data_IF_961221722773
#
_entry.id   IF_961221722773
#
_cell.length_a   1.000
_cell.length_b   1.000
_cell.length_c   1.000
_cell.angle_alpha   90.00
_cell.angle_beta   90.00
_cell.angle_gamma   90.00
#
_symmetry.space_group_name_H-M   'P 1'
#
loop_
_entity.id
_entity.type
_entity.pdbx_description
1 polymer ?
#
# COMPACT_ATOMS: atom_id res chain seq x y z
N UNK A 1 -17.08 1.92 -21.66
CA UNK A 1 -16.45 1.21 -20.80
C UNK A 1 -14.96 1.12 -21.34
N UNK A 2 -14.01 2.01 -20.62
CA UNK A 2 -12.78 1.10 -20.80
C UNK A 2 -12.11 -0.24 -20.10
N UNK A 3 -11.52 -1.01 -20.72
CA UNK A 3 -11.02 -1.94 -20.96
C UNK A 3 -10.35 -2.04 -19.51
N UNK A 4 -9.95 -2.05 -17.86
CA UNK A 4 -9.30 -2.15 -17.32
C UNK A 4 -8.36 -3.35 -17.06
N UNK A 5 -7.12 -3.36 -17.59
CA UNK A 5 -6.42 -4.03 -17.53
C UNK A 5 -5.85 -4.57 -15.80
N UNK A 6 -5.97 -6.05 -15.57
CA UNK A 6 -5.24 -6.21 -14.25
C UNK A 6 -4.02 -5.91 -14.36
N UNK A 7 -3.55 -5.86 -13.05
CA UNK A 7 -1.93 -5.49 -12.62
C UNK A 7 -1.84 -6.66 -12.02
N UNK A 8 -0.11 -7.49 -12.01
CA UNK A 8 -0.18 -8.69 -11.00
C UNK A 8 1.20 -8.55 -10.01
N UNK A 9 0.85 -8.54 -9.16
CA UNK A 9 2.44 -8.02 -8.33
C UNK A 9 3.02 -9.48 -7.44
N UNK A 10 4.05 -9.55 -7.47
CA UNK A 10 4.52 -11.11 -7.70
C UNK A 10 5.94 -10.67 -6.68
N UNK A 11 5.71 -10.99 -5.28
CA UNK A 11 6.36 -10.78 -4.53
C UNK A 11 6.78 -12.37 -4.07
N UNK A 12 8.74 -12.28 -4.44
CA UNK A 12 9.44 -13.48 -4.30
C UNK A 12 9.99 -13.40 -3.06
N UNK A 13 10.37 -14.55 -2.36
CA UNK A 13 10.97 -14.64 -0.98
C UNK A 13 12.36 -15.57 -1.32
N UNK A 14 13.29 -15.01 -1.19
CA UNK A 14 15.03 -15.80 -1.55
C UNK A 14 16.16 -15.80 -0.63
N UNK A 15 16.54 -16.84 -0.65
CA UNK A 15 17.98 -16.90 0.25
C UNK A 15 19.00 -16.38 -0.86
N UNK A 16 19.36 -15.34 0.27
CA UNK A 16 20.47 -14.69 -0.63
C UNK A 16 21.79 -13.49 0.43
N UNK A 17 23.05 -14.08 -0.41
CA UNK A 17 23.81 -13.00 1.11
C UNK A 17 23.98 -11.12 0.68
N UNK A 18 22.81 -11.16 -0.14
CA UNK A 18 23.14 -9.54 -0.89
C UNK A 18 21.57 -9.40 -1.64
N UNK A 19 21.35 -7.94 -1.65
CA UNK A 19 20.71 -7.57 -2.56
C UNK A 19 20.35 -7.96 -4.42
N UNK A 20 22.41 -8.09 -4.98
CA UNK A 20 22.21 -8.01 -6.34
C UNK A 20 22.04 -9.56 -6.75
N UNK A 21 22.46 -10.23 -5.26
CA UNK A 21 22.39 -12.11 -5.76
C UNK A 21 20.40 -12.78 -5.66
N UNK A 22 20.16 -11.52 -4.72
CA UNK A 22 19.03 -11.74 -4.56
C UNK A 22 17.52 -11.34 -6.27
N UNK A 23 17.87 -10.13 -6.71
CA UNK A 23 17.72 -9.76 -8.32
C UNK A 23 18.29 -10.67 -9.31
N UNK A 24 19.44 -11.48 -9.14
CA UNK A 24 20.18 -12.40 -9.99
C UNK A 24 19.19 -13.86 -9.98
N UNK A 25 18.94 -14.07 -8.66
CA UNK A 25 17.98 -15.17 -8.74
C UNK A 25 16.53 -15.03 -9.07
N UNK A 26 16.26 -14.10 -9.13
CA UNK A 26 14.67 -13.56 -10.17
C UNK A 26 14.92 -13.12 -11.34
N UNK A 27 16.76 -13.10 -11.96
CA UNK A 27 16.20 -12.87 -13.80
C UNK A 27 15.21 -13.65 -14.67
N UNK A 28 15.28 -15.12 -14.45
CA UNK A 28 14.30 -16.05 -15.09
C UNK A 28 12.94 -15.37 -15.05
N UNK A 29 11.98 -15.39 -13.88
CA UNK A 29 11.05 -14.95 -13.80
C UNK A 29 10.70 -13.81 -14.55
N UNK A 30 11.34 -12.46 -14.15
CA UNK A 30 11.47 -11.33 -14.58
C UNK A 30 11.82 -11.08 -16.19
N UNK A 31 12.40 -12.35 -17.21
CA UNK A 31 11.90 -12.45 -18.74
C UNK A 31 10.88 -12.84 -18.87
N UNK A 32 10.43 -14.52 -17.87
CA UNK A 32 9.06 -15.37 -18.52
C UNK A 32 7.84 -14.10 -17.95
N UNK A 33 7.78 -12.97 -17.42
CA UNK A 33 6.47 -12.47 -16.96
C UNK A 33 6.37 -11.01 -18.47
N UNK A 34 7.46 -10.51 -18.56
CA UNK A 34 8.31 -9.45 -19.20
C UNK A 34 7.92 -8.29 -18.18
N UNK A 35 8.44 -8.24 -16.72
CA UNK A 35 8.12 -7.66 -15.93
C UNK A 35 8.92 -7.01 -15.50
N UNK A 36 8.93 -6.06 -14.10
CA UNK A 36 9.77 -5.04 -13.90
C UNK A 36 9.85 -5.12 -12.30
N UNK A 37 11.18 -4.90 -11.58
CA UNK A 37 10.99 -4.91 -9.95
C UNK A 37 10.88 -3.45 -9.98
N UNK A 38 10.02 -3.76 -8.80
CA UNK A 38 9.48 -2.22 -8.25
C UNK A 38 10.15 -1.97 -6.77
N UNK A 39 10.48 -3.40 -6.10
CA UNK A 39 11.26 -3.44 -4.82
C UNK A 39 11.90 -4.92 -4.67
N UNK A 40 12.99 -4.54 -3.73
CA UNK A 40 13.74 -5.43 -3.25
C UNK A 40 14.14 -4.82 -1.58
N UNK A 41 13.99 -5.87 -0.76
CA UNK A 41 13.73 -5.71 0.34
C UNK A 41 14.73 -6.72 1.63
N UNK A 42 15.52 -6.74 2.50
CA UNK A 42 16.07 -7.43 3.20
C UNK A 42 14.81 -7.87 4.52
N UNK A 43 14.66 -8.84 4.34
CA UNK A 43 13.97 -9.79 5.68
C UNK A 43 14.80 -10.07 6.07
N UNK A 44 15.58 -10.53 6.83
CA UNK A 44 16.09 -10.39 7.67
C UNK A 44 16.49 -11.17 8.94
N UNK A 45 15.31 -9.60 9.45
CA UNK A 45 14.97 -9.73 10.78
C UNK A 45 13.99 -10.69 11.09
N UNK A 46 13.40 -11.21 10.25
CA UNK A 46 12.38 -12.62 10.02
C UNK A 46 13.40 -14.02 9.81
N UNK A 47 14.43 -14.44 8.94
CA UNK A 47 15.27 -14.85 8.85
C UNK A 47 16.41 -14.71 8.03
N UNK A 48 17.72 -15.05 8.86
CA UNK A 48 18.49 -14.73 8.34
C UNK A 48 19.04 -15.14 7.07
N UNK A 49 19.72 -13.99 5.51
CA UNK A 49 19.37 -14.66 4.59
C UNK A 49 18.65 -14.24 3.75
N UNK A 50 17.39 -13.95 4.19
CA UNK A 50 15.83 -13.62 3.39
C UNK A 50 16.15 -12.53 2.98
N UNK A 51 15.82 -12.41 1.28
CA UNK A 51 15.39 -11.31 0.85
C UNK A 51 14.06 -11.27 -0.16
N UNK A 52 13.22 -10.33 0.06
CA UNK A 52 12.35 -9.95 -0.70
C UNK A 52 12.53 -9.48 -2.24
N UNK A 53 11.84 -9.22 -2.99
CA UNK A 53 11.40 -9.13 -4.38
C UNK A 53 10.36 -8.84 -5.25
N UNK A 54 9.82 -7.80 -5.18
CA UNK A 54 8.61 -7.94 -5.59
C UNK A 54 8.47 -6.90 -7.16
N UNK A 55 7.80 -7.58 -8.12
CA UNK A 55 7.70 -8.10 -9.53
C UNK A 55 6.30 -7.38 -10.29
N UNK A 56 6.20 -6.02 -10.63
CA UNK A 56 5.21 -6.30 -11.47
C UNK A 56 5.05 -6.06 -12.90
N UNK A 57 4.20 -7.23 -13.10
CA UNK A 57 3.12 -7.20 -14.31
C UNK A 57 2.26 -7.04 -14.89
N UNK A 58 1.98 -7.19 -16.30
CA UNK A 58 0.86 -7.45 -16.80
C UNK A 58 0.13 -8.55 -17.06
N UNK A 59 -1.15 -9.01 -16.10
CA UNK A 59 -2.05 -10.02 -17.34
C UNK A 59 -1.94 -10.93 -17.83
N UNK A 60 -2.46 -9.36 -19.11
CA UNK A 60 -3.24 -9.66 -20.24
C UNK A 60 -4.84 -10.12 -19.81
N UNK A 61 -5.51 -10.17 -18.99
CA UNK A 61 -6.70 -10.59 -18.83
C UNK A 61 -7.77 -9.56 -18.31
N UNK A 62 -8.69 -9.01 -19.02
CA UNK A 62 -9.43 -8.53 -19.07
C UNK A 62 -11.25 -8.74 -18.47
N UNK A 63 -11.20 -7.54 -17.38
CA UNK A 63 -12.66 -7.62 -16.86
C UNK A 63 -13.76 -7.52 -17.59
N UNK A 64 -14.05 -8.67 -18.07
CA UNK A 64 -15.06 -8.80 -19.02
C UNK A 64 -16.93 -8.51 -18.95
N UNK A 65 -16.95 -9.56 -17.80
CA UNK A 65 -18.04 -10.03 -17.09
C UNK A 65 -18.15 -9.54 -15.57
N UNK A 66 -17.17 -9.71 -14.41
CA UNK A 66 -16.95 -9.50 -13.08
C UNK A 66 -15.32 -9.57 -13.06
N UNK A 67 -15.23 -8.53 -11.75
CA UNK A 67 -14.26 -8.25 -11.33
C UNK A 67 -13.52 -9.50 -10.82
N UNK A 68 -14.34 -10.20 -9.68
CA UNK A 68 -13.68 -11.29 -8.88
C UNK A 68 -12.87 -12.47 -10.06
N UNK A 69 -14.12 -12.72 -11.03
CA UNK A 69 -13.48 -13.79 -11.56
C UNK A 69 -12.73 -13.46 -12.53
N UNK A 70 -12.21 -12.39 -13.03
CA UNK A 70 -11.32 -11.91 -13.79
C UNK A 70 -10.21 -11.62 -12.89
N UNK A 71 -9.89 -11.42 -11.74
CA UNK A 71 -9.05 -11.34 -10.87
C UNK A 71 -8.39 -12.62 -10.58
N UNK A 72 -9.40 -13.48 -10.21
CA UNK A 72 -8.64 -14.98 -9.66
C UNK A 72 -8.36 -15.89 -11.22
N UNK A 73 -9.27 -15.07 -12.63
CA UNK A 73 -8.18 -16.09 -13.47
C UNK A 73 -6.88 -15.68 -13.80
N UNK A 74 -6.67 -14.32 -13.52
CA UNK A 74 -5.19 -13.79 -14.16
C UNK A 74 -4.27 -14.69 -12.69
N UNK A 75 -4.90 -14.84 -11.20
CA UNK A 75 -3.90 -15.44 -10.79
C UNK A 75 -3.59 -17.04 -10.96
N UNK A 76 -4.56 -17.26 -11.48
CA UNK A 76 -4.57 -18.83 -12.00
C UNK A 76 -3.62 -18.92 -13.07
N UNK A 77 -3.94 -17.92 -14.23
CA UNK A 77 -2.61 -17.94 -15.97
C UNK A 77 -1.53 -18.21 -15.71
N UNK A 78 -1.44 -17.25 -14.46
CA UNK A 78 0.36 -17.03 -13.91
C UNK A 78 0.70 -18.36 -13.58
N UNK A 79 -0.09 -18.30 -12.61
CA UNK A 79 0.76 -19.73 -12.16
C UNK A 79 0.42 -20.94 -12.88
N UNK A 80 0.02 -21.22 -13.79
CA UNK A 80 -0.07 -21.95 -15.04
C UNK A 80 1.51 -21.85 -15.76
N UNK A 81 1.80 -20.40 -16.12
CA UNK A 81 2.28 -20.00 -17.05
C UNK A 81 3.97 -20.33 -16.28
N UNK A 82 3.85 -20.37 -14.83
CA UNK A 82 5.38 -20.30 -14.40
C UNK A 82 5.91 -22.29 -14.65
N UNK A 83 5.17 -22.80 -14.93
CA UNK A 83 5.06 -24.61 -15.66
C UNK A 83 4.14 -25.60 -15.30
N UNK A 84 4.31 -26.86 -15.78
CA UNK A 84 3.45 -27.78 -15.51
C UNK A 84 3.58 -28.66 -14.02
N UNK A 85 4.51 -28.50 -13.70
CA UNK A 85 5.36 -29.09 -12.30
C UNK A 85 4.37 -28.23 -10.84
N UNK A 86 3.92 -27.25 -11.48
CA UNK A 86 2.66 -26.16 -10.13
C UNK A 86 1.13 -26.68 -9.81
N UNK A 87 0.89 -26.96 -8.38
CA UNK A 87 -0.21 -27.01 -8.12
C UNK A 87 -1.32 -26.04 -9.03
N UNK A 88 -2.46 -26.83 -9.09
CA UNK A 88 -3.46 -26.12 -8.71
C UNK A 88 -3.82 -25.07 -7.93
N UNK A 89 -3.80 -23.57 -8.04
CA UNK A 89 -3.22 -22.52 -6.89
C UNK A 89 -4.82 -22.62 -6.34
N UNK A 90 -4.38 -22.46 -5.06
CA UNK A 90 -5.76 -21.97 -3.55
C UNK A 90 -6.08 -20.36 -4.06
N UNK A 91 -6.74 -19.86 -5.01
CA UNK A 91 -6.65 -18.44 -4.91
C UNK A 91 -7.91 -17.75 -4.00
N UNK A 92 -7.56 -17.04 -2.97
CA UNK A 92 -8.40 -16.00 -2.26
C UNK A 92 -8.89 -14.63 -3.00
N UNK A 93 -10.06 -14.56 -3.16
CA UNK A 93 -10.52 -13.67 -4.07
C UNK A 93 -11.69 -12.64 -2.86
N UNK A 94 -10.71 -11.46 -2.80
CA UNK A 94 -11.79 -9.94 -2.12
C UNK A 94 -11.11 -9.20 -2.66
N UNK A 95 -12.04 -8.73 -3.65
CA UNK A 95 -11.77 -7.37 -4.98
C UNK A 95 -12.22 -5.83 -3.85
N UNK A 96 -11.02 -5.56 -4.74
CA UNK A 96 -10.09 -5.60 -5.52
C UNK A 96 -9.20 -6.19 -5.46
N UNK A 97 -8.77 -6.94 -4.83
CA UNK A 97 -7.84 -8.15 -5.32
C UNK A 97 -8.39 -9.77 -5.03
N UNK A 98 -7.34 -10.54 -5.80
CA UNK A 98 -6.94 -11.84 -5.63
C UNK A 98 -5.57 -12.23 -5.37
N UNK A 99 -5.38 -13.27 -4.97
CA UNK A 99 -3.90 -13.58 -4.21
C UNK A 99 -3.97 -15.30 -4.26
N UNK A 100 -2.75 -15.90 -4.41
CA UNK A 100 -2.50 -17.45 -3.75
C UNK A 100 -0.89 -16.88 -3.45
N UNK A 101 -0.44 -18.11 -2.77
CA UNK A 101 0.75 -18.03 -2.23
C UNK A 101 0.98 -19.59 -2.33
N UNK A 102 2.34 -19.63 -3.20
CA UNK A 102 3.17 -20.57 -2.93
C UNK A 102 4.70 -20.90 -2.60
N UNK A 103 4.59 -22.22 -1.12
CA UNK A 103 5.34 -22.09 -0.56
C UNK A 103 6.10 -23.66 -0.20
N UNK A 104 6.38 -23.83 -1.91
CA UNK A 104 7.24 -25.11 -1.55
C UNK A 104 8.21 -24.70 -2.86
N UNK A 105 9.18 -24.87 -1.60
CA UNK A 105 11.15 -24.34 -2.60
C UNK A 105 11.26 -25.82 -3.78
N UNK A 106 10.82 -26.81 -3.26
CA UNK A 106 11.40 -28.01 -4.62
C UNK A 106 10.38 -27.47 -5.38
N UNK A 107 9.48 -26.92 -5.91
CA UNK A 107 8.91 -26.43 -7.24
C UNK A 107 9.58 -25.10 -7.17
N UNK A 108 10.12 -24.56 -6.47
CA UNK A 108 10.21 -22.69 -6.96
C UNK A 108 11.76 -22.91 -7.28
N UNK A 109 12.46 -23.90 -6.84
CA UNK A 109 14.05 -24.02 -6.99
C UNK A 109 14.47 -23.70 -8.07
N UNK A 110 13.87 -24.81 -9.37
CA UNK A 110 13.74 -25.02 -10.60
C UNK A 110 13.62 -23.52 -11.24
N UNK A 111 12.71 -22.34 -10.95
CA UNK A 111 12.58 -21.47 -11.28
C UNK A 111 13.36 -19.84 -11.27
N UNK A 112 13.86 -19.80 -9.71
CA UNK A 112 14.21 -18.71 -8.76
C UNK A 112 14.95 -19.98 -7.94
N UNK A 113 16.23 -19.56 -8.33
CA UNK A 113 17.46 -20.61 -7.54
C UNK A 113 17.21 -19.51 -5.99
N UNK A 114 17.43 -20.17 -4.60
CA UNK A 114 17.28 -20.47 -3.74
C UNK A 114 15.60 -19.44 -2.72
N UNK A 115 14.90 -19.88 -4.42
CA UNK A 115 13.36 -19.63 -4.00
C UNK A 115 12.92 -20.10 -2.77
N UNK A 116 12.15 -19.53 -1.76
CA UNK A 116 11.41 -20.20 -0.41
C UNK A 116 9.88 -19.98 -0.29
N UNK A 117 9.37 -18.80 -0.77
CA UNK A 117 7.99 -18.29 -0.99
C UNK A 117 7.74 -17.72 -2.28
N UNK A 118 6.69 -17.58 -2.97
CA UNK A 118 6.13 -16.58 -4.08
C UNK A 118 4.68 -16.17 -3.58
N UNK A 119 4.56 -15.10 -3.08
CA UNK A 119 3.46 -14.41 -3.00
C UNK A 119 3.14 -13.75 -5.02
N UNK A 120 1.58 -14.12 -5.28
CA UNK A 120 1.23 -13.82 -6.72
C UNK A 120 -0.29 -12.81 -6.55
N UNK A 121 -0.15 -11.99 -6.68
CA UNK A 121 -1.34 -10.92 -6.14
C UNK A 121 -2.09 -10.17 -7.48
N UNK A 122 -3.24 -10.22 -7.67
CA UNK A 122 -3.86 -9.57 -8.91
C UNK A 122 -5.01 -8.63 -8.73
N UNK A 123 -4.41 -7.19 -8.83
CA UNK A 123 -5.41 -6.25 -8.66
C UNK A 123 -5.67 -5.41 -9.62
N UNK A 124 -7.15 -4.90 -9.51
CA UNK A 124 -8.53 -4.37 -10.13
C UNK A 124 -7.77 -3.03 -9.49
N UNK A 125 -7.59 -1.63 -10.88
CA UNK A 125 -7.32 -0.33 -10.40
C UNK A 125 -5.29 0.16 -9.82
N UNK A 126 -4.68 -1.22 -10.49
CA UNK A 126 -3.64 -1.41 -10.36
C UNK A 126 -2.71 -1.74 -8.51
N UNK A 127 -1.84 -1.61 -8.78
CA UNK A 127 -0.93 -1.41 -7.44
C UNK A 127 -1.28 0.01 -6.52
N UNK A 128 -1.79 -0.47 -5.39
CA UNK A 128 -1.47 0.32 -4.29
C UNK A 128 -0.66 1.49 -3.43
N UNK A 129 0.15 0.82 -3.91
CA UNK A 129 2.00 1.25 -3.49
C UNK A 129 3.01 1.56 -4.51
N UNK A 130 2.32 1.64 -6.01
CA UNK A 130 3.00 2.25 -6.90
C UNK A 130 2.69 3.78 -6.84
N UNK A 131 3.81 4.35 -6.42
CA UNK A 131 3.84 5.72 -6.38
C UNK A 131 3.84 5.94 -8.29
N UNK A 132 3.40 6.89 -8.55
CA UNK A 132 3.17 7.15 -10.40
C UNK A 132 4.67 7.18 -10.72
N UNK A 133 5.25 6.47 -11.41
CA UNK A 133 6.43 6.78 -11.63
C UNK A 133 6.55 7.96 -12.40
N UNK A 134 7.46 8.94 -12.32
CA UNK A 134 7.65 9.91 -13.64
C UNK A 134 8.48 9.52 -14.27
N UNK A 135 7.33 9.52 -15.06
CA UNK A 135 7.32 9.01 -16.93
C UNK A 135 8.12 10.26 -17.24
N UNK A 136 9.20 10.90 -17.61
CA UNK A 136 9.90 12.18 -17.51
C UNK A 136 9.49 12.47 -19.29
N UNK A 137 8.31 13.16 -19.07
CA UNK A 137 7.48 13.83 -20.40
C UNK A 137 8.64 14.79 -20.33
N UNK A 138 9.23 15.39 -21.73
CA UNK A 138 9.88 16.47 -21.71
C UNK A 138 8.86 17.81 -21.17
N UNK A 139 9.31 18.76 -20.43
CA UNK A 139 8.76 19.70 -19.86
C UNK A 139 8.21 20.38 -21.06
N UNK A 140 7.11 20.30 -20.93
CA UNK A 140 6.25 21.78 -21.26
C UNK A 140 6.43 22.94 -20.92
N UNK A 141 6.84 24.28 -21.72
CA UNK A 141 6.95 25.37 -20.59
C UNK A 141 6.08 25.31 -19.85
N UNK A 142 6.22 26.20 -18.90
CA UNK A 142 5.95 26.45 -17.34
C UNK A 142 4.78 27.68 -17.62
N UNK A 143 3.46 27.08 -18.10
CA UNK A 143 2.49 27.92 -18.12
C UNK A 143 2.00 27.78 -16.50
N UNK A 144 2.24 28.90 -15.67
CA UNK A 144 1.82 29.62 -14.35
C UNK A 144 0.08 29.02 -14.52
N UNK A 145 -0.50 27.71 -13.77
CA UNK A 145 -1.65 27.43 -13.86
C UNK A 145 -1.79 28.26 -12.53
N UNK A 146 -2.81 28.78 -12.34
CA UNK A 146 -3.40 29.64 -11.02
C UNK A 146 -3.96 28.43 -9.94
N UNK A 147 -2.73 28.75 -8.75
CA UNK A 147 -3.23 27.44 -7.48
C UNK A 147 -4.96 27.48 -7.03
N UNK A 148 -5.03 26.06 -7.41
CA UNK A 148 -5.96 25.67 -6.32
C UNK A 148 -5.80 25.90 -5.62
N UNK A 149 -7.12 27.04 -4.74
CA UNK A 149 -7.33 26.97 -3.07
C UNK A 149 -8.16 25.38 -2.54
N UNK A 150 -6.68 24.90 -2.54
CA UNK A 150 -7.09 23.03 -1.66
C UNK A 150 -6.40 22.99 -0.35
N UNK A 151 -7.15 22.04 0.45
CA UNK A 151 -6.48 21.72 1.76
C UNK A 151 -5.54 20.56 1.16
N UNK A 152 -4.68 19.98 2.40
CA UNK A 152 -3.99 18.88 2.84
C UNK A 152 -4.46 18.33 3.78
N UNK A 153 -5.04 16.73 3.54
CA UNK A 153 -5.60 16.41 4.34
C UNK A 153 -4.21 15.36 5.40
N UNK A 154 -4.25 15.02 6.79
CA UNK A 154 -3.17 14.64 7.51
C UNK A 154 -3.99 13.83 8.38
N UNK A 155 -3.07 12.39 8.61
CA UNK A 155 -3.91 11.97 9.95
C UNK A 155 -2.68 11.39 11.03
N UNK A 156 -2.88 11.03 11.99
CA UNK A 156 -2.10 10.86 13.14
C UNK A 156 -3.25 9.36 13.38
N UNK A 157 -2.11 8.41 13.47
CA UNK A 157 -2.70 7.19 14.37
C UNK A 157 -2.24 6.59 15.01
N UNK A 158 -2.51 6.82 16.53
CA UNK A 158 -1.71 6.51 17.74
C UNK A 158 -2.09 4.78 18.20
N UNK A 159 -0.80 4.05 17.77
CA UNK A 159 -0.66 2.89 18.21
C UNK A 159 -0.08 2.08 19.47
N UNK A 160 -0.75 1.00 19.94
CA UNK A 160 0.12 0.20 21.17
C UNK A 160 0.42 -0.69 20.41
N UNK A 161 1.87 -0.56 20.56
CA UNK A 161 2.68 -1.88 19.50
C UNK A 161 4.06 -1.83 20.12
N UNK A 162 4.65 -3.11 20.04
CA UNK A 162 5.60 -3.30 20.81
C UNK A 162 7.07 -2.89 19.52
N UNK A 163 6.87 -2.63 18.31
CA UNK A 163 7.26 -2.54 16.88
C UNK A 163 6.95 -1.44 16.22
N UNK A 164 7.51 -0.80 15.51
CA UNK A 164 7.69 0.71 14.35
C UNK A 164 6.79 -0.41 13.34
N UNK A 165 7.18 -1.29 13.05
CA UNK A 165 6.65 -2.14 11.51
C UNK A 165 5.24 -2.09 11.86
N UNK A 166 4.65 -2.90 12.83
CA UNK A 166 3.39 -3.13 13.48
C UNK A 166 2.66 -2.41 13.98
N UNK A 167 3.38 -0.59 14.16
CA UNK A 167 2.46 0.30 14.16
C UNK A 167 1.75 0.82 13.28
N UNK A 168 3.07 1.01 12.02
CA UNK A 168 3.45 1.69 10.54
C UNK A 168 2.09 0.83 9.63
N UNK A 169 1.73 -0.66 9.75
CA UNK A 169 1.04 -1.75 9.25
C UNK A 169 -0.09 -1.16 9.47
N UNK A 170 -0.59 -1.28 10.87
CA UNK A 170 -1.89 -0.71 11.58
C UNK A 170 -2.45 0.42 11.16
N UNK A 171 -1.52 1.74 11.01
CA UNK A 171 -2.09 2.95 10.69
C UNK A 171 -2.15 3.02 9.16
N UNK A 172 -1.41 1.70 8.24
CA UNK A 172 -1.71 2.33 6.43
C UNK A 172 -2.74 1.76 6.31
N UNK A 173 -3.64 0.12 7.25
CA UNK A 173 -4.57 -0.44 7.04
C UNK A 173 -5.73 1.01 7.52
N UNK A 174 -5.46 2.09 8.46
CA UNK A 174 -6.55 3.02 8.50
C UNK A 174 -6.59 4.19 7.44
N UNK A 175 -5.44 4.51 6.95
CA UNK A 175 -5.52 5.65 5.67
C UNK A 175 -5.91 5.28 4.80
N UNK A 176 -5.56 3.52 4.28
CA UNK A 176 -6.21 2.93 3.05
C UNK A 176 -7.61 3.09 2.83
N UNK A 177 -8.66 3.38 4.36
CA UNK A 177 -10.02 3.84 4.14
C UNK A 177 -10.79 4.94 3.72
N UNK A 178 -9.73 5.79 3.77
CA UNK A 178 -9.45 7.51 3.69
C UNK A 178 -8.54 8.05 2.14
N UNK A 179 -7.96 7.02 1.64
CA UNK A 179 -6.76 8.16 0.39
C UNK A 179 -7.01 6.55 -0.26
N UNK A 180 -7.14 6.76 -1.68
CA UNK A 180 -6.18 5.48 -2.25
C UNK A 180 -4.37 5.59 -2.56
N UNK A 181 -3.93 6.61 -2.35
CA UNK A 181 -2.64 6.81 -2.15
C UNK A 181 -2.30 8.02 -0.74
N UNK A 182 -1.44 7.15 -0.02
CA UNK A 182 -1.20 7.90 1.47
C UNK A 182 0.78 7.63 1.65
N UNK A 183 1.16 8.73 2.07
CA UNK A 183 2.59 8.49 2.41
C UNK A 183 2.78 8.87 3.99
N UNK A 184 3.50 7.51 5.09
CA UNK A 184 3.88 8.10 6.24
C UNK A 184 4.95 8.92 6.14
N UNK A 185 5.00 10.03 6.69
CA UNK A 185 5.35 10.92 7.09
C UNK A 185 6.72 11.25 8.16
N UNK A 186 6.35 10.38 9.44
CA UNK A 186 7.21 10.07 10.22
C UNK A 186 6.49 9.71 11.14
N UNK A 187 7.35 8.84 12.13
CA UNK A 187 6.56 7.56 13.47
C UNK A 187 7.21 8.37 14.42
N UNK A 188 6.58 9.09 15.60
CA UNK A 188 6.75 9.47 16.77
C UNK A 188 6.60 8.57 18.07
N UNK A 189 7.68 8.14 18.91
CA UNK A 189 7.53 7.64 20.37
C UNK A 189 6.79 8.47 21.33
N UNK A 190 5.73 7.72 21.82
CA UNK A 190 4.83 8.51 22.47
C UNK A 190 4.93 7.57 24.00
N UNK A 191 5.91 7.36 24.85
CA UNK A 191 5.02 6.91 25.84
C UNK A 191 5.24 4.93 25.65
N UNK A 192 4.30 4.19 25.35
CA UNK A 192 3.67 2.84 25.25
C UNK A 192 3.52 3.09 23.95
N UNK A 193 2.77 3.93 23.33
CA UNK A 193 2.45 4.62 21.94
C UNK A 193 3.19 4.53 21.15
N UNK A 194 2.89 4.55 19.86
CA UNK A 194 3.68 5.09 18.44
C UNK A 194 2.65 5.99 17.97
N UNK A 195 3.04 7.17 17.38
CA UNK A 195 1.86 8.32 16.97
C UNK A 195 2.59 7.80 15.16
N UNK A 196 1.75 7.60 14.34
CA UNK A 196 2.06 7.61 13.11
C UNK A 196 1.71 8.63 12.60
N UNK A 197 2.04 9.37 11.62
CA UNK A 197 2.12 10.44 10.51
C UNK A 197 1.59 10.21 9.33
N UNK A 198 0.53 10.36 9.05
CA UNK A 198 0.35 9.94 7.56
C UNK A 198 -0.23 11.47 6.81
N UNK A 199 0.30 11.28 5.42
CA UNK A 199 -0.12 12.74 4.53
C UNK A 199 -1.35 11.65 3.73
N UNK A 200 -2.24 11.96 3.33
CA UNK A 200 -3.51 11.56 2.60
C UNK A 200 -3.50 11.96 1.28
N UNK A 201 -2.99 13.35 1.30
CA UNK A 201 -3.30 13.56 0.00
C UNK A 201 -4.06 15.58 -0.10
N UNK A 202 -3.98 15.61 -1.31
CA UNK A 202 -4.79 17.00 -1.19
C UNK A 202 -6.57 17.05 -1.80
N UNK A 203 -7.07 17.85 -0.74
CA UNK A 203 -8.54 18.23 -1.67
C UNK A 203 -8.55 19.64 -2.10
N UNK A 204 -9.73 19.61 -2.96
CA UNK A 204 -10.23 20.88 -3.78
C UNK A 204 -11.46 21.59 -2.78
N UNK A 205 -11.87 20.41 -1.71
CA UNK A 205 -13.17 21.05 -0.92
C UNK A 205 -12.44 21.27 0.23
N UNK A 206 -13.64 22.64 1.10
CA UNK A 206 -13.42 23.18 2.10
C UNK A 206 -13.05 21.88 3.50
N UNK A 207 -12.03 22.71 3.91
CA UNK A 207 -11.23 22.11 5.07
C UNK A 207 -12.38 20.67 6.15
N UNK A 208 -13.34 21.84 6.47
CA UNK A 208 -14.76 20.74 6.67
C UNK A 208 -15.28 19.77 6.53
N UNK A 209 -15.59 19.88 4.70
CA UNK A 209 -15.88 18.78 4.02
C UNK A 209 -15.31 17.85 3.90
N UNK A 210 -13.87 18.57 3.39
CA UNK A 210 -12.80 16.79 3.69
C UNK A 210 -12.92 16.12 4.30
N UNK A 211 -13.03 16.64 5.47
CA UNK A 211 -12.58 15.82 6.88
C UNK A 211 -14.29 15.42 7.24
N UNK A 212 -15.53 15.95 7.08
CA UNK A 212 -16.55 14.92 6.67
C UNK A 212 -16.57 13.77 6.48
N UNK A 213 -16.12 13.71 4.83
CA UNK A 213 -16.25 12.70 3.54
C UNK A 213 -15.15 11.88 4.60
N UNK A 214 -13.76 12.51 4.80
CA UNK A 214 -12.83 11.26 5.23
C UNK A 214 -13.27 10.54 6.36
N UNK A 215 -13.89 11.28 7.78
CA UNK A 215 -14.27 10.29 8.65
C UNK A 215 -15.22 9.32 8.24
N UNK A 216 -16.88 9.62 7.36
CA UNK A 216 -17.85 8.88 6.56
C UNK A 216 -16.98 8.09 6.34
N UNK A 217 -15.17 7.84 5.60
CA UNK A 217 -15.17 6.77 5.13
C UNK A 217 -14.69 5.61 5.72
N UNK A 218 -13.80 6.44 7.48
CA UNK A 218 -13.23 5.21 8.05
C UNK A 218 -14.11 4.41 9.17
N UNK A 219 -15.52 4.99 8.88
CA UNK A 219 -16.94 3.92 9.37
C UNK A 219 -16.66 3.47 11.21
N UNK A 220 -16.25 4.64 11.38
CA UNK A 220 -15.87 4.53 13.30
C UNK A 220 -16.74 5.56 13.52
N UNK A 221 -17.96 5.22 14.44
CA UNK A 221 -18.81 5.98 15.70
C UNK A 221 -17.90 6.91 16.71
N UNK A 222 -18.29 7.46 17.21
CA UNK A 222 -17.98 8.75 18.79
C UNK A 222 -16.71 9.04 18.29
N UNK A 223 -16.42 9.78 17.21
CA UNK A 223 -15.83 11.14 16.69
C UNK A 223 -15.91 11.85 17.80
N UNK A 224 -14.93 13.27 17.63
CA UNK A 224 -14.96 14.11 18.67
C UNK A 224 -15.72 15.72 18.02
N UNK A 225 -16.36 16.62 18.00
CA UNK A 225 -17.02 17.45 17.00
C UNK A 225 -15.49 17.99 16.44
N UNK A 226 -16.04 18.70 15.74
CA UNK A 226 -15.30 19.10 13.90
C UNK A 226 -14.53 20.54 15.16
N UNK A 227 -13.27 20.50 15.44
CA UNK A 227 -12.45 21.72 15.58
C UNK A 227 -12.20 22.61 14.64
N UNK A 228 -12.70 23.82 14.24
CA UNK A 228 -11.61 24.62 13.75
C UNK A 228 -10.41 25.87 14.38
N UNK A 229 -9.29 25.17 13.74
CA UNK A 229 -8.20 26.23 14.06
C UNK A 229 -7.89 27.07 13.11
N UNK A 230 -8.01 28.47 12.82
CA UNK A 230 -7.98 29.49 11.89
C UNK A 230 -8.54 28.86 10.39
N UNK A 231 -7.44 28.51 9.56
CA UNK A 231 -7.60 27.90 8.13
C UNK A 231 -8.06 26.34 8.23
N UNK A 232 -7.40 25.39 9.22
CA UNK A 232 -7.57 24.26 9.66
C UNK A 232 -8.57 23.89 10.38
N UNK A 233 -9.03 22.79 9.73
CA UNK A 233 -10.25 21.88 11.06
C UNK A 233 -9.49 20.38 11.43
N UNK A 234 -9.53 19.84 12.65
CA UNK A 234 -9.32 19.05 13.29
C UNK A 234 -10.31 18.19 13.58
N UNK A 235 -10.44 16.77 13.75
CA UNK A 235 -11.61 15.93 13.87
C UNK A 235 -10.65 14.58 14.83
N UNK A 236 -11.33 14.29 16.09
CA UNK A 236 -10.48 13.29 16.67
C UNK A 236 -11.46 12.12 16.76
N UNK A 237 -10.74 10.60 17.45
CA UNK A 237 -11.21 9.54 17.69
C UNK A 237 -10.25 8.72 18.70
N UNK A 238 -11.32 8.23 19.79
CA UNK A 238 -10.20 7.77 20.51
C UNK A 238 -10.94 5.96 21.33
N UNK A 239 -10.10 5.31 21.26
CA UNK A 239 -10.91 4.13 21.85
C UNK A 239 -10.95 3.94 23.43
N UNK A 240 -12.72 3.87 23.77
CA UNK A 240 -12.59 3.81 24.78
C UNK A 240 -13.59 2.39 25.70
N UNK A 241 -12.51 1.68 26.38
CA UNK A 241 -11.75 1.78 26.81
C UNK A 241 -10.84 1.58 25.97
N UNK A 242 -9.09 2.00 26.25
CA UNK A 242 -8.50 2.37 25.40
C UNK A 242 -7.73 0.27 25.69
N UNK A 243 -7.64 -0.18 24.26
CA UNK A 243 -6.53 -1.18 24.13
C UNK A 243 -5.40 -1.51 24.71
N UNK A 244 -4.94 -2.90 24.97
CA UNK A 244 -3.73 -3.05 25.39
C UNK A 244 -2.81 -3.08 24.22
N UNK A 245 -3.30 -3.57 22.87
CA UNK A 245 -2.64 -3.32 21.65
C UNK A 245 -3.48 -3.30 20.38
N UNK A 246 -3.02 -2.49 20.01
CA UNK A 246 -3.67 -1.53 18.45
C UNK A 246 -4.07 -0.31 18.53
N UNK A 247 -4.83 -0.13 17.54
CA UNK A 247 -5.40 1.80 17.26
C UNK A 247 -5.63 2.04 18.76
N UNK A 248 -5.52 3.51 19.57
CA UNK A 248 -5.68 3.77 20.61
C UNK A 248 -6.50 5.26 20.09
N UNK A 249 -6.04 5.72 19.04
CA UNK A 249 -6.52 6.65 18.74
C UNK A 249 -5.98 7.37 17.49
N UNK A 250 -7.47 8.27 16.53
CA UNK A 250 -7.16 8.98 15.70
C UNK A 250 -7.36 10.43 15.65
N UNK A 251 -6.49 10.93 14.54
CA UNK A 251 -6.39 12.58 14.51
C UNK A 251 -6.63 12.92 13.44
N UNK A 252 -7.57 13.65 12.70
CA UNK A 252 -7.54 14.00 11.17
C UNK A 252 -7.19 15.61 11.09
N UNK A 253 -6.86 15.94 10.13
CA UNK A 253 -6.74 17.06 10.07
C UNK A 253 -6.81 17.89 8.93
N UNK A 254 -7.13 18.58 7.93
CA UNK A 254 -7.30 19.55 7.27
C UNK A 254 -6.71 20.65 7.00
N UNK A 255 -5.46 20.89 6.45
CA UNK A 255 -4.66 22.16 6.71
C UNK A 255 -4.76 22.77 5.02
N UNK A 256 -4.61 24.57 5.01
CA UNK A 256 -4.56 24.83 4.13
C UNK A 256 -2.98 24.49 3.30
N UNK A 257 -3.30 24.50 2.02
CA UNK A 257 -2.15 23.84 0.74
C UNK A 257 -0.89 25.01 1.19
N UNK A 258 -1.45 26.39 1.32
CA UNK A 258 -0.36 27.73 1.87
C UNK A 258 0.36 27.59 2.97
N UNK A 259 -0.21 26.81 3.65
CA UNK A 259 0.58 26.18 5.24
C UNK A 259 0.83 25.06 5.74
N UNK A 260 1.12 23.65 4.63
CA UNK A 260 0.77 22.39 4.73
C UNK A 260 2.94 22.01 5.25
N UNK A 261 2.61 22.82 6.29
CA UNK A 261 3.62 21.98 7.20
C UNK A 261 3.21 21.54 8.57
N UNK A 262 3.21 20.63 9.03
CA UNK A 262 2.66 19.91 10.24
C UNK A 262 3.16 20.99 11.35
N UNK A 263 2.45 21.31 12.15
CA UNK A 263 2.86 22.61 13.62
C UNK A 263 2.84 21.94 14.47
N UNK A 264 3.35 21.07 15.92
CA UNK A 264 3.14 20.31 17.00
C UNK A 264 2.58 21.07 17.72
N UNK A 265 1.37 20.42 18.01
CA UNK A 265 0.99 21.64 19.08
C UNK A 265 1.48 21.80 20.42
N UNK A 266 1.52 22.91 20.35
CA UNK A 266 2.35 23.33 22.27
C UNK A 266 1.80 22.82 23.51
#
# INVERSE_FOLDING_TARGET
>A
MAEEDLELLITVVVGADDEQQARAACAGLLRQVEGRVLQVGDCSDEEPGCWSVTISAMSGEQVTHGVAGALARSVRAFVRLLGDDFPMPRVACEPPTAWTVLDDPDVLEPLIPGGERLLVESWAGGDPDRRPSEEVEPAPAETETPSPTGVRLLLRVDVAAERQAGAEWQARAVASRVANSSSITHVVPRGHLLSVHIDLGSSVDSPTTALHTAVESMGLSDWSDLELIGDSAVIRWSATPGPVTGIVGLEMSAVATSTAMWKEPK
#
